data_IF_792542670847
#
_entry.id   IF_792542670847
#
_cell.length_a   1.000
_cell.length_b   1.000
_cell.length_c   1.000
_cell.angle_alpha   90.00
_cell.angle_beta   90.00
_cell.angle_gamma   90.00
#
_symmetry.space_group_name_H-M   'P 1'
#
loop_
_entity.id
_entity.type
_entity.pdbx_description
1 polymer ?
#
# COMPACT_ATOMS: atom_id res chain seq x y z
N UNK A 1 7.60 -1.73 -9.38
CA UNK A 1 7.12 -0.70 -7.55
C UNK A 1 8.69 -0.74 -6.86
N UNK A 2 9.23 -0.11 -6.39
CA UNK A 2 10.36 -0.21 -5.51
C UNK A 2 9.24 -0.53 -4.36
N UNK A 3 10.71 -0.82 -2.90
CA UNK A 3 10.46 -0.45 -1.57
C UNK A 3 10.33 0.91 -1.04
N UNK A 4 10.95 1.57 -1.49
CA UNK A 4 11.34 3.42 -1.51
C UNK A 4 9.61 4.04 -1.46
N UNK A 5 9.33 3.70 -3.43
CA UNK A 5 7.87 3.99 -3.61
C UNK A 5 6.42 3.32 -2.67
N UNK A 6 6.65 2.49 -2.34
CA UNK A 6 6.09 2.11 -0.60
C UNK A 6 6.11 2.84 -0.01
N UNK A 7 7.25 3.33 0.79
CA UNK A 7 7.71 3.44 2.21
C UNK A 7 6.89 5.13 2.30
N UNK A 8 7.52 6.01 0.76
CA UNK A 8 6.84 7.41 1.02
C UNK A 8 4.89 6.92 0.67
N UNK A 9 4.55 6.38 0.01
CA UNK A 9 3.08 5.81 0.23
C UNK A 9 2.39 5.99 1.61
N UNK A 10 3.20 4.78 2.16
CA UNK A 10 2.58 4.21 3.73
C UNK A 10 3.14 6.18 4.35
N UNK A 11 4.11 6.90 4.21
CA UNK A 11 4.04 7.99 4.56
C UNK A 11 3.22 8.74 4.80
N UNK A 12 2.40 9.37 2.94
CA UNK A 12 1.29 9.62 2.60
C UNK A 12 0.31 9.12 3.49
N UNK A 13 0.13 8.11 3.14
CA UNK A 13 -1.36 7.22 4.55
C UNK A 13 -1.10 7.73 5.96
N UNK A 14 0.12 7.44 6.06
CA UNK A 14 0.15 7.73 8.06
C UNK A 14 -0.06 9.67 8.00
N UNK A 15 0.35 10.64 7.13
CA UNK A 15 -0.14 11.83 7.30
C UNK A 15 -1.19 12.27 7.28
N UNK A 16 -2.00 11.44 6.15
CA UNK A 16 -3.15 11.21 6.23
C UNK A 16 -4.28 10.90 7.02
N UNK A 17 -3.96 10.55 8.29
CA UNK A 17 -4.59 9.45 9.17
C UNK A 17 -6.03 10.51 9.92
N UNK A 18 -5.63 11.23 10.20
CA UNK A 18 -6.95 12.00 10.10
C UNK A 18 -8.29 11.96 9.44
N UNK A 19 -8.09 11.75 8.15
CA UNK A 19 -8.58 12.49 7.33
C UNK A 19 -9.27 10.59 6.71
N UNK A 20 -10.02 9.85 7.37
CA UNK A 20 -10.22 7.90 7.19
C UNK A 20 -10.85 7.87 5.96
N UNK A 21 -11.38 8.60 4.97
CA UNK A 21 -11.49 8.65 3.64
C UNK A 21 -10.63 8.56 2.54
N UNK A 22 -9.98 9.86 3.09
CA UNK A 22 -8.45 10.04 2.23
C UNK A 22 -7.55 8.80 2.28
N UNK A 23 -7.16 8.42 3.71
CA UNK A 23 -6.36 7.68 4.06
C UNK A 23 -7.13 6.10 3.15
N UNK A 24 -8.34 6.11 3.83
CA UNK A 24 -8.43 4.60 3.22
C UNK A 24 -8.18 4.53 1.45
N UNK A 25 -8.84 5.59 0.79
CA UNK A 25 -8.54 6.03 -0.60
C UNK A 25 -7.36 5.82 -0.87
N UNK A 26 -5.85 6.31 -0.13
CA UNK A 26 -4.74 6.13 -0.66
C UNK A 26 -3.69 4.83 0.18
N UNK A 27 -4.58 4.11 0.62
CA UNK A 27 -4.76 2.29 0.76
C UNK A 27 -5.08 1.70 -0.42
N UNK A 28 -6.34 2.07 -0.49
CA UNK A 28 -6.49 0.90 -2.08
C UNK A 28 -5.81 1.52 -3.22
N UNK A 29 -5.43 2.49 -3.06
CA UNK A 29 -4.49 2.95 -4.27
C UNK A 29 -3.34 2.20 -3.85
N UNK A 30 -2.91 2.23 -3.24
CA UNK A 30 -1.45 1.62 -3.12
C UNK A 30 -1.48 0.11 -3.36
N UNK A 31 -2.27 -0.80 -2.83
CA UNK A 31 -2.93 -1.99 -3.18
C UNK A 31 -3.11 -2.64 -4.58
N UNK A 32 -3.86 -1.46 -4.86
CA UNK A 32 -4.53 -1.19 -6.57
C UNK A 32 -2.87 -1.69 -7.67
N UNK A 33 -2.43 -0.38 -7.11
CA UNK A 33 -0.57 -0.28 -8.03
C UNK A 33 -0.05 -1.40 -7.44
N UNK A 34 -0.08 -2.05 -6.28
CA UNK A 34 1.25 -3.32 -5.98
C UNK A 34 0.25 -4.47 -7.20
N UNK A 35 -1.13 -4.62 -6.90
CA UNK A 35 -1.21 -5.69 -7.96
C UNK A 35 -1.16 -5.42 -9.63
N UNK A 36 -1.58 -3.85 -10.19
CA UNK A 36 -1.18 -3.97 -10.90
C UNK A 36 0.40 -4.35 -12.09
N UNK A 37 1.22 -4.05 -10.60
CA UNK A 37 2.79 -3.99 -10.78
C UNK A 37 3.05 -5.72 -10.83
N UNK A 38 2.75 -6.01 -10.40
CA UNK A 38 2.55 -8.26 -9.75
C UNK A 38 2.03 -8.20 -11.72
N UNK A 39 0.81 -7.99 -11.78
CA UNK A 39 0.07 -8.19 -13.21
C UNK A 39 1.26 -7.86 -14.34
N UNK A 40 2.01 -6.92 -14.00
CA UNK A 40 2.83 -6.52 -15.20
C UNK A 40 4.12 -7.14 -15.85
N UNK A 41 4.56 -7.88 -14.46
CA UNK A 41 5.74 -8.83 -14.61
C UNK A 41 5.82 -9.74 -15.59
N UNK A 42 6.44 -10.29 -16.24
CA UNK A 42 6.84 -11.19 -16.97
C UNK A 42 7.04 -12.30 -16.03
N UNK A 43 8.02 -12.42 -15.26
CA UNK A 43 8.49 -13.35 -14.04
C UNK A 43 8.48 -12.16 -12.90
N UNK A 44 7.71 -13.50 -12.02
CA UNK A 44 7.58 -13.16 -10.48
C UNK A 44 9.67 -13.04 -10.04
N UNK A 45 9.74 -11.28 -9.36
CA UNK A 45 10.68 -11.14 -8.53
C UNK A 45 11.11 -12.17 -7.33
N UNK A 46 12.34 -12.32 -6.91
CA UNK A 46 12.77 -12.84 -5.92
C UNK A 46 12.00 -12.06 -4.11
N UNK A 47 12.03 -10.75 -4.42
CA UNK A 47 11.67 -9.76 -3.23
C UNK A 47 10.19 -9.45 -3.72
N UNK A 48 9.78 -10.04 -4.19
CA UNK A 48 8.24 -9.82 -4.42
C UNK A 48 7.23 -10.21 -2.93
N UNK A 49 7.36 -11.05 -2.50
CA UNK A 49 7.14 -11.26 -1.10
C UNK A 49 7.33 -10.45 0.03
N UNK A 50 8.35 -9.67 -0.08
CA UNK A 50 8.89 -8.87 0.82
C UNK A 50 8.07 -7.15 0.56
N UNK A 51 8.25 -7.06 -0.98
CA UNK A 51 7.38 -5.64 -1.44
C UNK A 51 5.39 -5.97 -0.89
N UNK A 52 5.07 -7.17 -1.02
CA UNK A 52 3.79 -7.55 -0.23
C UNK A 52 3.77 -7.15 0.78
N UNK A 53 4.71 -8.07 1.49
CA UNK A 53 4.54 -7.32 3.38
C UNK A 53 4.78 -5.98 3.62
N UNK A 54 5.13 -5.18 2.87
CA UNK A 54 5.70 -3.92 3.07
C UNK A 54 4.25 -2.98 2.63
N UNK A 55 3.68 -3.83 1.64
CA UNK A 55 2.49 -2.73 1.58
C UNK A 55 1.45 -3.25 2.64
N UNK A 56 1.17 -4.48 3.53
CA UNK A 56 0.55 -4.60 4.47
C UNK A 56 0.49 -3.95 5.70
N UNK A 57 1.83 -2.99 5.94
CA UNK A 57 1.96 -2.53 7.00
C UNK A 57 0.80 -1.60 7.28
N UNK A 58 0.57 -0.95 5.87
CA UNK A 58 -0.53 0.00 6.02
C UNK A 58 -1.63 -0.40 6.99
N UNK A 59 -2.09 -1.89 7.16
CA UNK A 59 -2.74 -2.15 8.15
C UNK A 59 -2.58 -1.65 10.21
N UNK A 60 -1.48 -1.46 10.23
CA UNK A 60 -0.91 -1.18 11.75
C UNK A 60 -1.01 0.63 11.35
N UNK A 61 -2.11 1.14 10.50
CA UNK A 61 -1.76 2.62 10.39
C UNK A 61 -3.60 2.99 11.39
N UNK A 62 -3.19 3.74 12.36
CA UNK A 62 -4.57 3.82 13.01
C UNK A 62 -5.61 5.43 12.49
N UNK A 63 -6.48 4.81 11.53
CA UNK A 63 -7.34 5.87 10.46
C UNK A 63 -8.82 4.80 11.01
N UNK A 64 -9.89 5.68 10.63
CA UNK A 64 -11.09 5.05 10.96
C UNK A 64 -11.15 4.01 10.08
N UNK A 65 -11.31 2.38 10.19
CA UNK A 65 -11.68 1.60 9.31
C UNK A 65 -13.01 1.22 8.92
N UNK A 66 -13.52 1.58 7.48
CA UNK A 66 -14.99 1.12 6.86
C UNK A 66 -14.84 -0.68 6.37
N UNK A 67 -15.38 -0.88 7.95
CA UNK A 67 -15.88 -2.52 7.38
C UNK A 67 -16.64 -2.29 6.47
N UNK A 68 -16.73 -2.91 5.18
CA UNK A 68 -18.03 -3.55 4.74
C UNK A 68 -19.08 -4.38 5.71
#
# INVERSE_FOLDING_TARGET
>A
MTIADIEDRIKSITESQRDGETAHIQEDNLYKAFIMYVASLPNLPHDLAIKAQWCLKTQVIDFPRWYA
#
